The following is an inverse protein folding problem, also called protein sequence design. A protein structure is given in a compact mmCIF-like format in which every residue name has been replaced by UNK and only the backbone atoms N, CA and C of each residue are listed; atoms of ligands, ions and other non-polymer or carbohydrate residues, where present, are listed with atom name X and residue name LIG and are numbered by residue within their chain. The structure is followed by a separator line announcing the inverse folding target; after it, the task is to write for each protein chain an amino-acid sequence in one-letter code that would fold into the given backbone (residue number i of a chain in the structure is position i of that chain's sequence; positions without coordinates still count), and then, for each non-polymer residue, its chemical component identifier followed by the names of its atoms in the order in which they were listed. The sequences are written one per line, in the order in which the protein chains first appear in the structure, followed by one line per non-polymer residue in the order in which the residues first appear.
data_IF_836745920963
#
_entry.id   IF_836745920963
#
_cell.length_a   1.000
_cell.length_b   1.000
_cell.length_c   1.000
_cell.angle_alpha   90.00
_cell.angle_beta   90.00
_cell.angle_gamma   90.00
#
_symmetry.space_group_name_H-M   'P 1'
#
loop_
_entity.id
_entity.type
_entity.pdbx_description
1 polymer ?
#
# COMPACT_ATOMS: atom_id res chain seq x y z
N UNK A 1 -24.04 -3.86 8.44
CA UNK A 1 -22.96 -5.11 7.86
C UNK A 1 -21.40 -4.03 8.24
N UNK A 2 -20.78 -4.81 8.87
CA UNK A 2 -19.32 -4.13 9.74
C UNK A 2 -18.45 -4.28 8.52
N UNK A 3 -17.75 -3.13 8.32
CA UNK A 3 -16.37 -3.44 7.23
C UNK A 3 -15.34 -4.24 7.89
N UNK A 4 -14.75 -5.52 6.87
CA UNK A 4 -14.21 -6.71 7.13
C UNK A 4 -13.15 -6.44 6.12
N UNK A 5 -12.06 -6.86 7.20
CA UNK A 5 -10.30 -6.92 7.06
C UNK A 5 -9.81 -8.17 6.77
N UNK A 6 -9.51 -9.11 5.63
CA UNK A 6 -8.87 -10.35 5.56
C UNK A 6 -7.30 -10.10 5.74
N UNK A 7 -6.53 -10.27 6.91
CA UNK A 7 -5.08 -10.16 6.85
C UNK A 7 -4.56 -12.02 5.93
N UNK A 8 -3.77 -11.57 5.25
CA UNK A 8 -2.81 -12.72 4.27
C UNK A 8 -1.44 -12.52 5.26
N UNK A 9 -1.07 -14.03 6.49
CA UNK A 9 0.51 -13.91 6.93
C UNK A 9 0.62 -14.76 6.29
N UNK A 10 2.55 -14.52 6.44
CA UNK A 10 3.01 -15.95 6.01
C UNK A 10 2.91 -17.32 6.78
N UNK A 11 3.14 -18.47 5.87
CA UNK A 11 3.04 -19.45 6.87
C UNK A 11 3.93 -19.60 8.02
N UNK A 12 5.20 -18.70 7.63
CA UNK A 12 6.36 -19.10 8.41
C UNK A 12 6.41 -17.31 9.47
N UNK A 13 5.09 -17.31 9.82
CA UNK A 13 4.88 -15.87 10.56
C UNK A 13 5.21 -15.53 11.82
N UNK A 14 4.91 -16.91 12.46
CA UNK A 14 5.51 -17.24 14.18
C UNK A 14 5.56 -16.48 14.82
N UNK A 15 6.42 -16.31 15.52
CA UNK A 15 6.54 -15.36 16.38
C UNK A 15 6.57 -13.60 15.95
N UNK A 16 6.50 -13.01 15.04
CA UNK A 16 5.56 -11.80 14.74
C UNK A 16 4.43 -11.73 14.36
N UNK A 17 3.56 -12.66 14.52
CA UNK A 17 2.19 -12.26 14.93
C UNK A 17 1.32 -11.92 15.90
N UNK A 18 2.62 -11.65 16.96
CA UNK A 18 2.26 -10.81 18.68
C UNK A 18 2.24 -8.95 17.45
N UNK A 19 3.40 -8.87 16.59
CA UNK A 19 3.30 -7.65 16.18
C UNK A 19 2.56 -7.02 14.87
N UNK A 20 1.85 -8.21 14.22
CA UNK A 20 0.35 -8.38 13.68
C UNK A 20 -0.45 -7.78 14.63
N UNK A 21 -0.64 -8.64 15.43
CA UNK A 21 -1.57 -8.61 16.51
C UNK A 21 -2.02 -7.13 16.78
N UNK A 22 -0.82 -6.26 16.84
CA UNK A 22 -1.32 -4.89 17.20
C UNK A 22 -1.91 -4.26 16.47
N UNK A 23 -1.97 -4.79 15.02
CA UNK A 23 -2.30 -3.54 13.98
C UNK A 23 -3.93 -4.78 14.20
N UNK A 24 -3.96 -5.74 13.89
CA UNK A 24 -5.69 -6.13 13.90
C UNK A 24 -6.45 -5.82 15.03
N UNK A 25 -6.23 -5.91 16.44
CA UNK A 25 -6.83 -5.40 17.53
C UNK A 25 -7.20 -3.62 17.20
N UNK A 26 -6.19 -3.05 16.78
CA UNK A 26 -6.15 -1.52 16.53
C UNK A 26 -7.66 -1.33 15.45
N UNK A 27 -7.68 -2.29 14.06
CA UNK A 27 -8.50 -2.13 13.73
C UNK A 27 -10.23 -2.86 14.00
N UNK A 28 -10.15 -3.78 14.65
CA UNK A 28 -11.23 -4.11 15.64
C UNK A 28 -12.01 -3.19 16.41
N UNK A 29 -10.78 -2.28 17.00
CA UNK A 29 -11.58 -1.28 17.94
C UNK A 29 -11.95 0.02 17.23
N UNK A 30 -11.65 -0.09 15.79
CA UNK A 30 -12.25 0.34 14.85
C UNK A 30 -13.43 0.60 14.18
N UNK A 31 -13.78 -0.71 14.80
CA UNK A 31 -15.10 -1.63 14.08
C UNK A 31 -15.19 -2.68 13.03
N UNK A 32 -13.91 -2.54 12.70
CA UNK A 32 -13.86 -3.44 11.57
C UNK A 32 -13.39 -4.89 12.50
N UNK A 33 -14.76 -6.12 11.40
CA UNK A 33 -14.15 -7.40 11.42
C UNK A 33 -12.90 -8.13 10.69
N UNK A 34 -12.57 -8.58 11.66
CA UNK A 34 -10.79 -8.63 11.23
C UNK A 34 -10.41 -10.39 11.23
N UNK A 35 -10.27 -10.69 10.01
CA UNK A 35 -9.79 -12.33 10.17
C UNK A 35 -8.44 -12.17 9.50
N UNK A 36 -7.58 -13.50 9.45
CA UNK A 36 -6.72 -13.61 9.44
C UNK A 36 -6.47 -15.28 8.90
N UNK A 37 -5.60 -15.24 7.68
CA UNK A 37 -4.94 -17.01 7.46
C UNK A 37 -3.36 -17.08 7.12
N UNK A 38 -2.98 -18.16 7.54
CA UNK A 38 -1.47 -18.15 7.93
C UNK A 38 -1.32 -19.73 7.38
N UNK A 39 -2.51 -20.41 6.60
CA UNK A 39 -1.93 -22.00 6.38
C UNK A 39 -1.08 -21.91 5.42
N UNK A 40 -0.07 -22.60 5.08
CA UNK A 40 1.21 -23.10 4.08
C UNK A 40 0.09 -23.62 2.49
N UNK A 41 -0.90 -24.36 2.96
CA UNK A 41 -2.04 -25.12 2.07
C UNK A 41 -2.51 -23.66 1.39
N UNK A 42 -2.62 -22.69 2.02
CA UNK A 42 -3.38 -21.68 1.30
C UNK A 42 -2.20 -20.50 0.68
N UNK A 43 -1.44 -19.91 1.35
CA UNK A 43 -0.63 -18.63 1.24
C UNK A 43 0.74 -19.14 0.36
N UNK A 44 1.22 -20.21 0.49
CA UNK A 44 2.47 -19.90 -0.42
C UNK A 44 2.27 -21.09 -1.53
N UNK A 45 1.12 -20.61 -2.41
CA UNK A 45 0.78 -20.43 -3.87
C UNK A 45 0.01 -19.31 -4.31
N UNK A 46 -0.22 -18.36 -5.33
CA UNK A 46 -1.15 -17.53 -5.73
C UNK A 46 -2.29 -17.57 -6.24
N UNK A 47 -2.34 -19.26 -6.57
CA UNK A 47 -3.69 -19.77 -6.99
C UNK A 47 -5.10 -20.14 -6.12
N UNK A 48 -3.97 -20.96 -5.20
CA UNK A 48 -4.63 -20.97 -3.87
C UNK A 48 -5.04 -20.17 -2.96
N UNK A 49 -4.31 -18.83 -2.59
CA UNK A 49 -3.94 -17.92 -2.18
C UNK A 49 -5.62 -16.70 -2.55
N UNK A 50 -5.39 -17.01 -4.24
CA UNK A 50 -6.94 -16.27 -5.07
C UNK A 50 -8.08 -16.91 -4.52
N UNK A 51 -7.84 -18.30 -4.80
CA UNK A 51 -9.50 -19.36 -4.56
C UNK A 51 -9.74 -19.15 -3.08
N UNK A 52 -9.05 -19.11 -2.40
CA UNK A 52 -9.65 -18.86 -0.86
C UNK A 52 -10.16 -16.92 -0.22
N UNK A 53 -9.70 -16.34 -1.20
CA UNK A 53 -10.01 -14.98 -0.91
C UNK A 53 -11.70 -14.64 -1.75
N UNK A 54 -11.79 -15.75 -3.22
CA UNK A 54 -13.08 -15.68 -4.13
C UNK A 54 -13.78 -16.23 -3.15
N UNK A 55 -13.59 -17.45 -2.17
CA UNK A 55 -14.54 -18.28 -2.05
C UNK A 55 -15.37 -17.74 -0.23
N UNK A 56 -14.01 -16.71 0.04
CA UNK A 56 -14.27 -15.76 0.80
C UNK A 56 -15.68 -15.20 0.82
N UNK A 57 -15.31 -13.97 -0.05
CA UNK A 57 -15.56 -13.04 -1.14
C UNK A 57 -17.45 -13.73 -1.13
N UNK A 58 -17.36 -14.97 -1.96
CA UNK A 58 -18.76 -15.54 -1.87
C UNK A 58 -19.84 -16.02 -1.20
N UNK A 59 -18.71 -16.51 -0.17
CA UNK A 59 -19.45 -17.56 0.77
C UNK A 59 -19.59 -16.88 2.53
N UNK A 60 -18.93 -16.23 2.75
CA UNK A 60 -18.54 -15.61 4.22
C UNK A 60 -20.43 -15.06 4.40
N UNK A 61 -20.48 -14.79 5.68
CA UNK A 61 -21.66 -13.87 5.65
C UNK A 61 -21.39 -12.35 5.73
N UNK A 62 -20.33 -12.04 6.43
CA UNK A 62 -19.50 -10.55 6.09
C UNK A 62 -18.07 -10.86 5.27
N UNK A 63 -18.10 -10.75 4.11
CA UNK A 63 -16.96 -11.11 3.14
C UNK A 63 -16.38 -9.99 3.40
N UNK A 64 -15.14 -10.12 2.83
CA UNK A 64 -13.51 -9.09 2.92
C UNK A 64 -13.90 -7.87 2.03
N UNK A 65 -14.18 -6.67 2.88
CA UNK A 65 -13.80 -5.62 1.82
C UNK A 65 -12.72 -5.06 1.24
N UNK A 66 -11.71 -5.22 2.76
CA UNK A 66 -10.38 -5.28 2.51
C UNK A 66 -9.54 -6.46 2.37
N UNK A 67 -8.11 -6.53 1.83
CA UNK A 67 -7.48 -8.15 1.99
C UNK A 67 -6.32 -6.89 1.95
N UNK A 68 -5.16 -7.41 2.93
CA UNK A 68 -4.14 -7.08 3.46
C UNK A 68 -3.24 -7.84 2.92
N UNK A 69 -2.11 -8.17 2.24
CA UNK A 69 -0.80 -9.10 1.78
C UNK A 69 0.23 -8.71 2.97
N UNK A 70 0.57 -9.69 4.21
CA UNK A 70 1.44 -8.89 5.17
C UNK A 70 2.92 -9.86 4.73
N UNK A 71 3.91 -9.23 3.79
CA UNK A 71 4.99 -9.90 3.35
C UNK A 71 5.30 -9.30 2.36
N UNK A 72 6.38 -9.59 2.00
CA UNK A 72 6.59 -9.40 0.34
C UNK A 72 6.27 -10.44 -0.32
N UNK A 73 6.88 -9.89 -1.80
CA UNK A 73 6.77 -10.85 -3.19
C UNK A 73 7.65 -12.10 -3.23
N UNK A 74 8.60 -11.47 -2.12
CA UNK A 74 9.79 -12.92 -2.36
C UNK A 74 10.72 -12.60 -0.62
N UNK A 75 11.22 -13.52 -0.80
CA UNK A 75 12.25 -13.56 0.40
C UNK A 75 11.59 -14.19 1.61
N UNK A 76 11.90 -13.82 3.04
CA UNK A 76 11.92 -14.60 4.33
C UNK A 76 10.40 -14.81 4.32
N UNK A 77 9.45 -14.00 4.23
CA UNK A 77 8.65 -13.70 4.50
C UNK A 77 7.36 -13.78 3.68
N UNK A 78 7.26 -14.45 2.45
CA UNK A 78 6.92 -14.03 1.10
C UNK A 78 5.51 -14.81 1.26
N UNK A 79 4.37 -13.68 0.91
CA UNK A 79 3.19 -13.78 0.05
C UNK A 79 3.30 -13.76 -1.79
N UNK A 80 2.88 -14.84 -2.41
CA UNK A 80 3.64 -15.00 -3.50
C UNK A 80 2.38 -13.86 -4.04
N UNK A 81 2.91 -13.57 -5.07
CA UNK A 81 2.19 -12.74 -6.39
C UNK A 81 1.87 -13.25 -7.61
N UNK A 82 1.00 -13.05 -8.37
CA UNK A 82 1.06 -12.75 -10.12
C UNK A 82 1.53 -12.19 -10.66
N UNK A 83 2.44 -13.38 -11.56
CA UNK A 83 2.83 -12.38 -12.96
C UNK A 83 2.32 -12.01 -14.00
N UNK A 84 1.91 -10.75 -14.13
CA UNK A 84 1.12 -10.51 -15.28
C UNK A 84 2.30 -10.23 -16.84
N UNK A 85 1.66 -10.42 -18.00
CA UNK A 85 2.48 -10.16 -19.12
C UNK A 85 1.27 -9.34 -19.97
N UNK A 86 1.36 -8.01 -19.93
CA UNK A 86 0.72 -7.12 -20.68
C UNK A 86 1.34 -6.50 -21.87
N UNK A 87 1.19 -5.90 -22.51
CA UNK A 87 1.79 -5.14 -23.83
C UNK A 87 2.65 -3.63 -23.54
N UNK A 88 3.57 -3.70 -23.21
CA UNK A 88 4.62 -2.84 -22.16
C UNK A 88 4.83 -3.14 -20.53
N UNK A 89 4.10 -3.95 -20.20
CA UNK A 89 4.34 -4.52 -18.97
C UNK A 89 4.53 -5.76 -18.57
N UNK A 90 5.50 -6.40 -18.09
CA UNK A 90 6.06 -7.36 -17.82
C UNK A 90 6.49 -7.92 -16.05
N UNK A 91 5.83 -8.30 -15.48
CA UNK A 91 6.22 -8.10 -13.71
C UNK A 91 5.08 -8.38 -13.31
N UNK A 92 5.42 -8.19 -11.88
CA UNK A 92 4.66 -8.55 -10.66
C UNK A 92 3.21 -8.00 -10.01
N UNK A 93 1.95 -8.79 -9.59
CA UNK A 93 1.19 -7.62 -9.27
C UNK A 93 0.27 -8.39 -8.57
N UNK A 94 -0.61 -7.95 -7.58
CA UNK A 94 -1.48 -8.33 -7.02
C UNK A 94 -2.97 -8.16 -7.57
N UNK A 95 -3.20 -7.29 -8.10
CA UNK A 95 -4.71 -7.20 -8.79
C UNK A 95 -5.43 -8.34 -9.01
N UNK A 96 -4.45 -9.68 -9.60
CA UNK A 96 -5.81 -10.77 -9.29
C UNK A 96 -6.44 -10.77 -8.40
N UNK A 97 -5.43 -10.75 -7.12
CA UNK A 97 -6.60 -11.46 -5.62
C UNK A 97 -7.39 -9.99 -5.81
N UNK A 98 -7.72 -9.20 -6.40
CA UNK A 98 -8.61 -8.10 -6.23
C UNK A 98 -10.09 -8.94 -7.18
N UNK A 99 -9.55 -8.96 -8.16
CA UNK A 99 -10.91 -9.70 -9.01
C UNK A 99 -11.24 -10.88 -8.92
N UNK A 100 -12.47 -10.96 -8.34
CA UNK A 100 -12.78 -12.12 -7.48
C UNK A 100 -14.48 -12.41 -8.46
N UNK A 101 -14.69 -12.05 -8.96
CA UNK A 101 -16.32 -11.73 -9.94
C UNK A 101 -16.12 -11.64 -11.28
N UNK A 102 -17.02 -12.47 -12.32
CA UNK A 102 -17.08 -11.60 -13.86
C UNK A 102 -15.85 -12.02 -14.44
N UNK A 103 -15.61 -11.62 -15.53
CA UNK A 103 -14.13 -11.79 -16.16
C UNK A 103 -13.74 -10.13 -16.84
N UNK A 104 -14.18 -9.35 -15.87
CA UNK A 104 -13.46 -7.88 -16.13
C UNK A 104 -12.32 -7.52 -15.21
N UNK A 105 -11.89 -6.27 -15.39
CA UNK A 105 -10.76 -5.91 -14.53
C UNK A 105 -11.09 -4.80 -13.39
N UNK A 106 -12.13 -4.61 -13.01
CA UNK A 106 -12.64 -4.11 -11.81
C UNK A 106 -12.70 -5.00 -10.59
N UNK A 107 -11.59 -4.29 -9.44
CA UNK A 107 -11.84 -5.32 -8.10
C UNK A 107 -13.18 -5.19 -7.10
N UNK A 108 -13.35 -6.56 -6.92
CA UNK A 108 -14.39 -6.51 -5.86
C UNK A 108 -14.16 -6.19 -4.39
N UNK A 109 -12.84 -6.15 -4.07
CA UNK A 109 -12.04 -6.00 -2.60
C UNK A 109 -10.92 -4.62 -3.32
N UNK A 110 -10.50 -3.97 -1.90
CA UNK A 110 -9.58 -3.60 -1.96
C UNK A 110 -8.20 -4.07 -1.66
N UNK A 111 -7.39 -4.21 -2.19
CA UNK A 111 -6.01 -5.00 -1.81
C UNK A 111 -5.02 -3.91 -1.43
N UNK A 112 -4.20 -4.55 -0.65
CA UNK A 112 -2.70 -4.17 -0.10
C UNK A 112 -1.60 -4.70 0.09
N UNK A 113 -0.37 -4.45 -0.29
CA UNK A 113 0.05 -5.28 0.56
C UNK A 113 1.54 -4.69 1.26
N UNK A 114 1.70 -5.13 2.48
CA UNK A 114 2.43 -4.59 3.62
C UNK A 114 4.08 -5.42 3.34
N UNK A 115 4.87 -4.89 2.53
CA UNK A 115 6.04 -5.83 2.20
C UNK A 115 7.09 -5.64 3.15
N UNK A 116 8.12 -6.51 4.14
CA UNK A 116 8.82 -6.45 4.80
C UNK A 116 9.95 -7.82 4.83
N UNK A 117 11.03 -7.74 4.87
CA UNK A 117 11.89 -8.46 5.14
C UNK A 117 12.46 -8.82 6.50
N UNK A 118 12.54 -7.82 7.54
CA UNK A 118 12.63 -7.95 8.55
C UNK A 118 11.59 -7.76 9.98
N UNK A 119 11.95 -8.50 11.14
CA UNK A 119 10.91 -8.30 12.12
C UNK A 119 11.08 -6.25 12.41
N UNK A 120 11.92 -5.85 12.30
CA UNK A 120 12.11 -4.61 12.51
C UNK A 120 11.58 -3.65 11.48
N UNK A 121 11.44 -3.79 10.22
CA UNK A 121 10.73 -3.30 8.85
C UNK A 121 9.24 -3.51 9.73
N UNK A 122 8.46 -5.02 9.76
CA UNK A 122 7.03 -5.14 10.01
C UNK A 122 6.63 -4.12 11.32
N UNK A 123 7.79 -4.34 12.38
CA UNK A 123 7.69 -3.44 13.50
C UNK A 123 7.45 -1.60 13.36
N UNK A 124 8.23 -1.32 12.44
CA UNK A 124 8.24 0.03 11.67
C UNK A 124 7.26 0.66 11.28
N UNK A 125 6.66 -0.36 10.20
CA UNK A 125 5.69 0.05 9.50
C UNK A 125 4.03 -0.04 10.37
N UNK A 126 3.94 -0.95 11.19
CA UNK A 126 2.96 -1.53 11.87
C UNK A 126 2.76 -0.13 12.79
N UNK A 127 3.74 0.29 13.52
CA UNK A 127 4.13 1.36 14.48
C UNK A 127 3.77 2.45 14.30
N UNK A 128 4.04 2.77 12.77
CA UNK A 128 3.28 4.38 11.52
C UNK A 128 2.27 4.11 11.63
N UNK A 129 1.62 3.05 11.44
CA UNK A 129 0.27 2.92 10.68
C UNK A 129 -0.61 3.80 12.02
N UNK A 130 -0.01 2.71 13.06
CA UNK A 130 -1.30 2.82 14.46
C UNK A 130 -0.97 4.28 14.84
N UNK A 131 0.20 4.32 15.30
CA UNK A 131 0.12 6.14 15.87
C UNK A 131 -0.12 6.93 14.89
N UNK A 132 -0.17 6.94 12.89
CA UNK A 132 -0.58 7.68 12.66
C UNK A 132 -2.52 7.79 12.87
N UNK A 133 -2.96 6.80 12.65
CA UNK A 133 -4.30 6.68 12.73
C UNK A 133 -5.17 6.57 14.40
N UNK A 134 -4.15 6.48 15.70
CA UNK A 134 -4.48 6.32 16.63
C UNK A 134 -4.34 7.87 17.23
N UNK A 135 -3.38 8.64 17.09
CA UNK A 135 -2.68 10.06 17.46
C UNK A 135 -2.86 10.82 16.27
N UNK A 136 -3.50 10.91 15.41
CA UNK A 136 -3.55 12.46 14.33
C UNK A 136 -2.81 13.97 14.89
N UNK A 137 -1.81 14.08 14.90
CA UNK A 137 -1.06 15.63 14.97
C UNK A 137 -2.05 16.56 13.86
N UNK A 138 -2.81 17.21 15.14
CA UNK A 138 -3.39 17.80 13.87
C UNK A 138 -2.34 19.67 14.34
N UNK A 139 -1.73 19.35 15.01
CA UNK A 139 -0.95 20.55 14.86
C UNK A 139 -0.33 21.56 14.29
N UNK A 140 0.08 20.97 13.39
CA UNK A 140 1.29 21.44 12.30
C UNK A 140 0.61 21.11 10.78
N UNK A 141 0.52 21.56 9.69
CA UNK A 141 0.11 21.83 8.39
C UNK A 141 0.63 20.91 7.24
N UNK A 142 1.47 19.70 7.73
CA UNK A 142 2.01 18.72 6.96
C UNK A 142 0.98 17.99 6.61
N UNK A 143 -0.39 17.64 6.95
CA UNK A 143 -1.53 16.59 6.13
C UNK A 143 -2.53 17.38 5.50
N UNK A 144 -2.21 18.95 5.14
CA UNK A 144 -2.75 19.31 3.89
C UNK A 144 -1.59 19.75 3.00
N UNK A 145 -0.51 19.07 3.16
CA UNK A 145 0.59 19.42 2.09
C UNK A 145 0.60 17.82 1.01
N UNK A 146 1.01 18.05 -0.08
CA UNK A 146 1.13 17.13 -0.96
C UNK A 146 1.98 17.38 -1.98
N UNK A 147 2.61 16.14 -2.34
CA UNK A 147 3.71 16.13 -2.99
C UNK A 147 3.46 15.21 -4.60
N UNK A 148 3.23 15.67 -5.89
CA UNK A 148 2.60 14.90 -7.09
C UNK A 148 4.01 15.02 -7.60
N UNK A 149 4.53 14.01 -8.01
CA UNK A 149 5.49 13.28 -8.73
C UNK A 149 5.36 12.78 -10.32
N UNK A 150 5.31 13.60 -11.61
CA UNK A 150 5.13 13.28 -13.04
C UNK A 150 6.45 12.80 -13.15
N UNK A 151 6.84 11.59 -13.42
CA UNK A 151 8.28 11.46 -14.52
C UNK A 151 7.80 11.21 -16.06
N UNK A 152 7.47 12.26 -16.62
CA UNK A 152 7.17 12.18 -18.16
C UNK A 152 8.65 11.28 -19.11
N UNK A 153 9.84 10.98 -18.50
CA UNK A 153 11.04 10.94 -19.35
C UNK A 153 11.01 9.53 -20.46
N UNK A 154 10.16 8.74 -19.71
CA UNK A 154 9.91 7.27 -20.26
C UNK A 154 7.85 6.96 -20.32
N UNK A 155 7.58 7.75 -19.57
CA UNK A 155 5.99 7.61 -19.71
C UNK A 155 4.95 8.17 -20.26
N UNK A 156 5.97 9.07 -20.69
CA UNK A 156 5.59 10.45 -21.65
C UNK A 156 4.71 11.47 -20.84
N UNK A 157 4.23 12.67 -21.45
CA UNK A 157 3.66 13.77 -20.26
C UNK A 157 2.13 13.92 -19.78
N UNK A 158 1.27 12.07 -20.39
CA UNK A 158 -0.13 11.55 -19.29
C UNK A 158 0.49 11.82 -18.33
N UNK A 159 1.88 11.11 -17.53
CA UNK A 159 1.98 11.48 -16.29
C UNK A 159 1.86 13.24 -15.38
N UNK A 160 2.24 13.85 -15.94
CA UNK A 160 1.91 15.38 -15.89
C UNK A 160 0.75 15.97 -15.71
N UNK A 161 -0.14 15.33 -16.42
CA UNK A 161 -1.96 15.73 -16.96
C UNK A 161 -2.07 14.83 -15.32
N UNK A 162 -2.09 13.27 -15.61
CA UNK A 162 -2.44 13.11 -14.35
C UNK A 162 -2.60 13.63 -12.93
N UNK A 163 -1.45 13.87 -12.74
CA UNK A 163 -0.98 14.54 -11.55
C UNK A 163 -1.51 16.35 -11.56
N UNK A 164 -1.75 17.38 -12.52
CA UNK A 164 -2.53 18.12 -12.76
C UNK A 164 -3.99 18.67 -12.11
N UNK A 165 -4.52 17.17 -12.91
CA UNK A 165 -5.61 16.37 -12.22
C UNK A 165 -6.07 16.58 -10.93
N UNK A 166 -4.94 15.31 -10.56
CA UNK A 166 -5.35 15.24 -8.95
C UNK A 166 -4.94 16.16 -7.90
N UNK A 167 -3.77 17.51 -8.65
CA UNK A 167 -3.50 18.88 -8.00
C UNK A 167 -5.38 19.62 -7.51
N UNK A 168 -6.21 19.81 -8.58
CA UNK A 168 -7.07 20.51 -8.78
C UNK A 168 -8.36 19.63 -7.94
N UNK A 169 -8.40 18.18 -7.80
CA UNK A 169 -9.35 17.63 -6.77
C UNK A 169 -8.36 17.82 -5.61
N UNK A 170 -7.38 17.64 -5.22
CA UNK A 170 -6.57 17.94 -3.97
C UNK A 170 -6.97 19.31 -3.63
N UNK A 171 -6.27 20.38 -4.10
CA UNK A 171 -7.52 21.65 -4.11
C UNK A 171 -8.70 22.10 -3.74
N UNK A 172 -9.05 21.66 -4.30
CA UNK A 172 -11.13 21.34 -3.68
C UNK A 172 -11.36 20.75 -2.69
N UNK A 173 -10.49 19.88 -2.07
CA UNK A 173 -10.45 19.13 -0.57
C UNK A 173 -9.82 20.09 0.24
N UNK A 174 -9.10 21.17 0.14
CA UNK A 174 -8.68 21.75 0.98
C UNK A 174 -6.84 21.85 1.18
N UNK A 175 -6.00 20.87 -0.15
CA UNK A 175 -4.73 21.08 0.32
C UNK A 175 -4.37 22.59 0.07
N UNK A 176 -3.62 22.77 0.82
CA UNK A 176 -2.85 24.55 0.95
C UNK A 176 -1.39 24.39 -0.02
N UNK A 177 -0.64 23.62 0.72
CA UNK A 177 0.72 23.48 -0.09
C UNK A 177 0.56 22.02 -1.06
N UNK A 178 0.16 22.05 -2.06
CA UNK A 178 0.75 21.00 -3.26
C UNK A 178 1.82 21.46 -3.90
N UNK A 179 2.90 20.65 -3.87
CA UNK A 179 4.26 20.64 -4.66
C UNK A 179 3.90 19.85 -5.75
N UNK A 180 5.15 20.51 -7.01
CA UNK A 180 4.95 19.38 -7.89
C UNK A 180 5.93 18.91 -8.70
N UNK A 181 7.03 17.83 -8.53
CA UNK A 181 8.37 17.65 -9.07
C UNK A 181 7.58 16.80 -10.77
N UNK A 182 7.82 17.48 -11.36
CA UNK A 182 7.96 16.94 -13.33
C UNK A 182 9.03 16.81 -13.84
N UNK A 183 10.55 17.86 -13.34
CA UNK A 183 11.42 17.79 -13.83
C UNK A 183 12.98 18.27 -12.73
N UNK A 184 14.15 17.63 -13.66
CA UNK A 184 15.26 17.45 -12.12
C UNK A 184 15.62 16.22 -11.24
N UNK A 185 16.10 16.94 -10.68
CA UNK A 185 16.91 15.38 -9.38
C UNK A 185 15.48 15.29 -8.64
N UNK A 186 15.10 14.21 -9.14
CA UNK A 186 13.77 13.54 -8.59
C UNK A 186 13.95 12.56 -7.19
N UNK A 187 15.17 11.78 -7.29
CA UNK A 187 15.14 11.72 -5.70
C UNK A 187 15.19 12.65 -4.52
N UNK A 188 16.42 13.69 -5.10
CA UNK A 188 16.43 14.93 -4.23
C UNK A 188 15.38 15.74 -3.39
N UNK A 189 14.67 15.95 -4.92
CA UNK A 189 13.48 16.41 -4.38
C UNK A 189 12.17 15.65 -4.09
N UNK A 190 12.32 14.65 -4.28
CA UNK A 190 11.07 13.80 -2.93
C UNK A 190 11.67 13.73 -1.99
N UNK A 191 13.02 13.20 -1.60
CA UNK A 191 13.66 13.16 -0.24
C UNK A 191 13.13 14.62 0.64
N UNK A 192 13.65 15.60 -0.02
CA UNK A 192 13.37 16.62 1.01
C UNK A 192 11.65 17.03 0.72
N UNK A 193 10.60 16.53 -0.32
CA UNK A 193 9.21 16.75 0.27
C UNK A 193 8.80 15.93 1.06
N UNK A 194 9.21 14.58 1.39
CA UNK A 194 8.53 13.98 2.23
C UNK A 194 9.41 13.93 3.87
N UNK A 195 10.60 14.15 4.09
CA UNK A 195 11.24 15.17 5.02
C UNK A 195 10.47 16.38 5.81
N UNK A 196 9.68 17.12 5.02
CA UNK A 196 8.73 18.43 5.37
C UNK A 196 7.46 17.64 6.11
N UNK A 197 7.17 16.43 5.76
CA UNK A 197 6.14 15.64 6.26
C UNK A 197 5.04 16.17 5.20
N UNK A 198 4.26 15.33 4.58
CA UNK A 198 3.07 15.41 3.61
C UNK A 198 1.90 13.98 4.19
N UNK A 199 0.61 14.83 3.59
CA UNK A 199 -0.24 14.10 4.06
C UNK A 199 -0.66 13.02 2.84
N UNK A 200 -0.09 13.79 1.69
CA UNK A 200 -0.83 12.97 0.56
C UNK A 200 0.75 13.00 -0.65
N UNK A 201 1.37 11.61 -1.08
CA UNK A 201 2.18 11.67 -2.03
C UNK A 201 1.41 10.53 -2.78
N UNK A 202 2.02 11.44 -4.45
CA UNK A 202 1.63 10.43 -5.72
C UNK A 202 2.62 10.12 -6.56
N UNK A 203 3.07 9.27 -7.05
CA UNK A 203 4.35 9.10 -8.01
C UNK A 203 3.50 8.32 -9.00
N UNK A 204 3.47 9.00 -10.76
CA UNK A 204 3.08 8.35 -11.38
C UNK A 204 4.58 8.67 -12.64
N UNK A 205 5.19 7.36 -12.90
CA UNK A 205 6.02 6.91 -14.16
C UNK A 205 6.47 5.75 -14.20
N UNK A 206 7.24 5.43 -15.04
CA UNK A 206 7.59 4.07 -15.79
C UNK A 206 8.94 3.98 -15.21
N UNK A 207 9.00 2.64 -14.32
CA UNK A 207 10.44 2.33 -13.75
C UNK A 207 11.65 3.25 -12.99
N UNK A 208 11.21 3.98 -12.13
CA UNK A 208 12.13 4.22 -11.55
C UNK A 208 12.27 5.93 -11.57
N UNK A 209 12.16 6.22 -10.80
CA UNK A 209 13.16 7.32 -10.39
C UNK A 209 14.42 6.23 -10.25
N UNK A 210 15.23 6.22 -11.14
CA UNK A 210 16.45 5.73 -10.61
C UNK A 210 17.19 6.10 -10.14
N UNK A 211 17.76 5.30 -8.71
CA UNK A 211 18.16 5.76 -7.41
C UNK A 211 17.34 5.67 -6.31
N UNK A 212 15.87 6.10 -6.66
CA UNK A 212 15.62 5.94 -5.54
C UNK A 212 14.71 4.61 -4.86
N UNK A 213 15.18 4.67 -3.43
CA UNK A 213 14.97 2.87 -2.63
C UNK A 213 14.29 3.19 -1.53
N UNK A 214 14.00 2.27 -0.84
CA UNK A 214 13.15 1.83 0.56
C UNK A 214 14.05 2.93 1.57
N UNK A 215 15.01 2.85 1.65
CA UNK A 215 15.90 3.72 2.35
C UNK A 215 15.77 4.69 2.38
N UNK A 216 15.85 5.56 0.80
CA UNK A 216 15.58 7.03 0.82
C UNK A 216 13.89 7.35 1.10
N UNK A 217 13.28 6.59 1.10
CA UNK A 217 11.96 6.65 1.59
C UNK A 217 11.88 6.77 3.45
N UNK A 218 12.57 5.80 4.11
CA UNK A 218 13.00 5.51 5.34
C UNK A 218 13.39 6.94 5.73
N UNK A 219 14.69 7.41 5.42
CA UNK A 219 15.35 8.38 5.44
C UNK A 219 14.89 9.56 5.46
N UNK A 220 14.13 9.85 5.01
CA UNK A 220 13.05 11.22 4.46
C UNK A 220 12.24 11.21 5.69
N UNK A 221 11.90 10.39 6.92
CA UNK A 221 10.99 10.30 7.65
C UNK A 221 11.78 11.53 8.86
N UNK A 222 10.25 12.42 9.14
CA UNK A 222 10.82 13.70 10.11
C UNK A 222 10.14 13.23 10.97
N UNK A 223 10.13 12.12 11.76
CA UNK A 223 9.78 11.42 13.13
C UNK A 223 8.54 10.97 13.25
N UNK A 224 7.63 11.87 11.88
CA UNK A 224 6.00 10.79 12.51
C UNK A 224 5.55 10.12 11.43
N UNK A 225 6.55 9.38 10.59
CA UNK A 225 6.36 8.01 9.66
C UNK A 225 6.70 7.05 9.92
#
# INVERSE_FOLDING_TARGET
QRPSILYVLPSNIGNLLGTVNVLMEWKRRMGYEVNYISSSAVVNNANNLKNYIENAYETWDNPPEFVTLVGDAEGSYDIPTHFENWSGYNGEGDHPYATLAGNDLFPEVFIGRLSFDTQSHLQTIISKTVNYESNPYMGENWFKRACLVGDASTSGVSCIITNDNIKEVLQNHGYEDIRTVYSGDFPSQMTSNLSQGLGFFNYRGFYGVSGYTIEDVSSANNGFM
#
